data_IF_016243322584
#
_entry.id   IF_016243322584
#
_cell.length_a   1.000
_cell.length_b   1.000
_cell.length_c   1.000
_cell.angle_alpha   90.00
_cell.angle_beta   90.00
_cell.angle_gamma   90.00
#
_symmetry.space_group_name_H-M   'P 1'
#
loop_
_entity.id
_entity.type
_entity.pdbx_description
1 polymer ?
#
# COMPACT_ATOMS: atom_id res chain seq x y z
N UNK A 1 -4.24 -8.40 -7.13
CA UNK A 1 -3.41 -6.91 -8.27
C UNK A 1 -1.73 -7.09 -7.39
N UNK A 2 -0.95 -6.49 -8.09
CA UNK A 2 0.43 -7.03 -8.64
C UNK A 2 1.20 -6.53 -7.17
N UNK A 3 1.89 -7.47 -6.03
CA UNK A 3 2.79 -7.22 -5.49
C UNK A 3 3.89 -6.22 -6.05
N UNK A 4 3.81 -5.02 -4.53
CA UNK A 4 5.38 -4.22 -5.20
C UNK A 4 6.62 -4.67 -5.45
N UNK A 5 7.22 -4.66 -5.76
CA UNK A 5 8.45 -5.48 -5.95
C UNK A 5 9.65 -4.66 -5.36
N UNK A 6 10.22 -4.49 -3.61
CA UNK A 6 11.04 -4.08 -3.02
C UNK A 6 12.21 -3.38 -3.80
N UNK A 7 12.66 -4.09 -5.09
CA UNK A 7 13.69 -3.26 -5.53
C UNK A 7 13.28 -2.48 -6.28
N UNK A 8 12.03 -2.21 -6.79
CA UNK A 8 11.40 -0.82 -7.03
C UNK A 8 11.31 0.36 -6.76
N UNK A 9 10.89 0.21 -5.51
CA UNK A 9 10.37 0.63 -4.46
C UNK A 9 11.62 1.67 -3.48
N UNK A 10 12.99 1.02 -3.77
CA UNK A 10 14.27 1.25 -3.53
C UNK A 10 14.22 2.48 -4.08
N UNK A 11 14.53 2.02 -5.52
CA UNK A 11 14.84 3.15 -6.68
C UNK A 11 13.95 4.90 -6.70
N UNK A 12 12.45 4.93 -6.08
CA UNK A 12 11.75 5.77 -5.87
C UNK A 12 12.04 6.67 -4.86
N UNK A 13 12.16 8.12 -5.15
CA UNK A 13 12.08 9.52 -4.20
C UNK A 13 11.48 9.09 -3.03
N UNK A 14 12.30 9.84 -1.95
CA UNK A 14 10.85 9.76 -0.55
C UNK A 14 9.68 10.55 -1.10
N UNK A 15 9.79 11.54 -1.66
CA UNK A 15 8.14 11.83 -1.72
C UNK A 15 7.19 10.93 -2.54
N UNK A 16 7.68 10.39 -3.71
CA UNK A 16 6.97 9.53 -4.22
C UNK A 16 6.75 8.25 -3.53
N UNK A 17 7.74 7.99 -2.98
CA UNK A 17 7.16 6.72 -1.69
C UNK A 17 6.02 7.31 -0.89
N UNK A 18 5.93 8.28 -0.50
CA UNK A 18 5.31 8.94 0.17
C UNK A 18 3.60 8.97 -0.62
N UNK A 19 3.92 9.49 -1.63
CA UNK A 19 2.37 10.09 -2.32
C UNK A 19 1.90 8.78 -2.94
N UNK A 20 3.12 7.64 -2.54
CA UNK A 20 2.42 6.18 -3.35
C UNK A 20 1.85 5.55 -2.14
N UNK A 21 2.31 5.89 -0.75
CA UNK A 21 1.84 5.36 0.60
C UNK A 21 0.15 5.87 0.60
N UNK A 22 0.31 7.55 0.25
CA UNK A 22 -1.27 8.09 0.61
C UNK A 22 -2.38 7.53 -0.49
N UNK A 23 -1.83 6.78 -1.93
CA UNK A 23 -2.42 6.61 -3.06
C UNK A 23 -3.00 4.92 -2.57
N UNK A 24 -2.26 3.79 -1.91
CA UNK A 24 -2.73 2.87 -1.38
C UNK A 24 -3.06 3.15 -0.37
N UNK A 25 -3.43 3.67 0.62
CA UNK A 25 -4.03 4.23 1.74
C UNK A 25 -5.22 4.15 1.83
N UNK A 26 -5.71 5.19 0.80
CA UNK A 26 -7.11 5.69 0.02
C UNK A 26 -7.98 4.33 -1.01
N UNK A 27 -7.24 3.97 -1.07
CA UNK A 27 -7.36 2.24 -1.93
C UNK A 27 -7.82 1.51 -0.90
N UNK A 28 -7.10 1.25 0.07
CA UNK A 28 -7.37 0.44 0.69
C UNK A 28 -8.66 1.06 1.65
N UNK A 29 -8.56 1.93 1.68
CA UNK A 29 -9.65 2.79 2.66
C UNK A 29 -11.38 2.03 1.72
N UNK A 30 -10.94 2.43 0.13
CA UNK A 30 -12.34 1.99 -0.39
C UNK A 30 -12.62 1.14 -0.31
N UNK A 31 -11.78 0.17 -0.59
CA UNK A 31 -11.71 -1.71 -0.53
C UNK A 31 -12.35 -2.10 0.94
N UNK A 32 -12.40 -1.50 1.90
CA UNK A 32 -12.48 -1.90 3.26
C UNK A 32 -14.41 -1.38 3.31
N UNK A 33 -14.49 0.18 2.85
CA UNK A 33 -15.58 0.93 2.81
C UNK A 33 -16.62 0.02 1.55
N UNK A 34 -15.98 -1.08 0.78
CA UNK A 34 -16.86 -1.94 -0.43
C UNK A 34 -17.10 -2.69 0.40
N UNK A 35 -16.23 -3.37 1.57
CA UNK A 35 -16.80 -4.55 2.04
C UNK A 35 -18.08 -4.91 3.55
N UNK A 36 -17.73 -3.70 3.72
CA UNK A 36 -19.08 -3.23 4.81
C UNK A 36 -20.29 -2.76 4.11
N UNK A 37 -20.21 -2.35 2.58
CA UNK A 37 -21.47 -2.13 1.96
C UNK A 37 -22.13 -3.50 1.05
N UNK A 38 -22.29 -4.67 1.56
CA UNK A 38 -22.01 -5.75 1.59
C UNK A 38 -22.35 -5.82 -0.02
N UNK A 39 -21.81 -4.97 -0.82
CA UNK A 39 -21.73 -5.45 -2.92
C UNK A 39 -20.25 -6.30 -2.91
N UNK A 40 -20.75 -7.81 -3.35
CA UNK A 40 -20.21 -8.65 -4.15
C UNK A 40 -18.58 -8.97 -3.75
N UNK A 41 -18.45 -9.85 -3.01
CA UNK A 41 -16.97 -10.81 -2.55
C UNK A 41 -16.09 -10.14 -2.28
N UNK A 42 -15.99 -10.61 -1.10
CA UNK A 42 -15.00 -10.17 -0.51
C UNK A 42 -13.48 -10.44 -1.07
N UNK A 43 -12.88 -8.93 -1.42
CA UNK A 43 -11.91 -9.28 -2.27
C UNK A 43 -10.61 -9.25 -1.08
N UNK A 44 -10.38 -9.93 -0.22
CA UNK A 44 -9.81 -10.12 0.91
C UNK A 44 -8.30 -10.38 0.50
N UNK A 45 -8.05 -11.13 -0.70
CA UNK A 45 -6.74 -11.39 -1.41
C UNK A 45 -6.30 -9.58 -1.73
N UNK A 46 -7.16 -8.93 -2.44
CA UNK A 46 -6.60 -7.45 -2.48
C UNK A 46 -6.23 -6.49 -1.35
N UNK A 47 -7.05 -7.00 -0.31
CA UNK A 47 -6.74 -6.21 0.93
C UNK A 47 -5.21 -6.39 1.67
N UNK A 48 -5.14 -7.94 1.25
CA UNK A 48 -3.88 -8.60 1.98
C UNK A 48 -2.77 -8.20 1.22
N UNK A 49 -2.99 -8.08 -0.74
CA UNK A 49 -1.82 -7.81 -1.05
C UNK A 49 -1.34 -5.78 -0.97
N UNK A 50 -2.92 -4.96 -0.74
CA UNK A 50 -2.41 -3.61 -0.22
C UNK A 50 -1.64 -3.37 1.32
N UNK A 51 -2.07 -4.06 1.98
CA UNK A 51 -1.02 -3.91 3.36
C UNK A 51 -0.19 -4.30 3.38
N UNK A 52 0.31 -5.69 2.06
CA UNK A 52 1.93 -5.87 2.23
C UNK A 52 2.07 -4.92 1.68
N UNK A 53 1.96 -4.44 0.72
CA UNK A 53 2.18 -3.04 -0.24
C UNK A 53 2.70 -1.91 0.62
N UNK A 54 1.92 -1.26 1.56
CA UNK A 54 1.97 -0.30 2.73
C UNK A 54 2.72 -0.97 3.52
N UNK A 55 2.63 -1.76 3.83
CA UNK A 55 4.16 -2.09 5.09
C UNK A 55 5.83 -2.49 4.06
N UNK A 56 6.13 -2.42 2.74
CA UNK A 56 7.20 -2.88 2.45
C UNK A 56 7.32 -1.07 1.80
N UNK A 57 6.58 -0.37 1.50
CA UNK A 57 6.88 0.96 1.28
C UNK A 57 7.29 1.60 2.39
N UNK A 58 6.59 1.64 3.81
CA UNK A 58 7.06 1.88 5.37
C UNK A 58 8.29 1.28 5.53
N UNK A 59 8.47 0.11 5.27
CA UNK A 59 9.77 -0.59 5.53
C UNK A 59 11.04 0.42 4.87
N UNK A 60 11.00 0.36 3.19
CA UNK A 60 11.77 1.47 2.59
C UNK A 60 12.15 3.06 3.14
N UNK A 61 10.78 3.36 3.39
CA UNK A 61 11.21 4.74 4.10
C UNK A 61 11.82 5.17 5.55
N UNK A 62 11.97 3.54 6.53
CA UNK A 62 12.20 3.37 7.29
C UNK A 62 14.29 2.81 7.16
N UNK A 63 14.14 2.32 5.84
CA UNK A 63 15.84 1.95 5.21
C UNK A 63 16.27 3.15 4.70
N UNK A 64 15.58 4.19 4.33
CA UNK A 64 16.38 5.89 3.94
C UNK A 64 16.56 6.53 5.39
N UNK A 65 16.30 6.22 6.28
CA UNK A 65 16.33 6.98 7.21
C UNK A 65 15.34 7.87 7.94
N UNK A 66 14.48 7.71 7.15
CA UNK A 66 12.95 8.44 7.56
C UNK A 66 12.23 8.01 8.71
N UNK A 67 12.22 8.19 9.87
CA UNK A 67 11.30 8.14 10.84
C UNK A 67 10.02 8.45 10.94
N UNK A 68 9.03 8.22 10.22
CA UNK A 68 7.66 8.99 9.98
C UNK A 68 7.20 9.12 11.40
#
# INVERSE_FOLDING_TARGET
>A
MALLKSKQLKNLSVDELKNKLKELRLELFKERSAVEMRRIGKNTKRIRDLRKNIARILTVLREKGIHA
#
